data_IF_883816126281
#
_entry.id   IF_883816126281
#
_cell.length_a   1.000
_cell.length_b   1.000
_cell.length_c   1.000
_cell.angle_alpha   90.00
_cell.angle_beta   90.00
_cell.angle_gamma   90.00
#
_symmetry.space_group_name_H-M   'P 1'
#
loop_
_entity.id
_entity.type
_entity.pdbx_description
1 polymer ?
#
# COMPACT_ATOMS: atom_id res chain seq x y z
N UNK A 1 10.44 20.95 6.21
CA UNK A 1 9.86 19.49 5.51
C UNK A 1 10.29 19.01 5.16
N UNK A 2 11.48 19.09 4.31
CA UNK A 2 12.37 18.07 4.07
C UNK A 2 12.70 17.19 4.44
N UNK A 3 13.37 17.58 5.97
CA UNK A 3 13.37 16.78 6.62
C UNK A 3 12.84 15.58 7.49
N UNK A 4 11.12 16.07 7.96
CA UNK A 4 10.61 14.97 8.28
C UNK A 4 9.75 13.77 7.76
N UNK A 5 9.58 14.22 6.05
CA UNK A 5 10.02 13.32 5.09
C UNK A 5 10.52 12.25 4.76
N UNK A 6 12.26 12.48 5.09
CA UNK A 6 12.94 11.19 5.25
C UNK A 6 12.79 10.95 6.28
N UNK A 7 12.79 10.84 7.22
CA UNK A 7 12.58 9.97 8.75
C UNK A 7 11.19 9.30 8.61
N UNK A 8 9.59 9.66 7.65
CA UNK A 8 9.03 9.05 7.79
C UNK A 8 8.83 7.81 6.56
N UNK A 9 9.88 8.42 5.59
CA UNK A 9 10.57 7.09 4.26
C UNK A 9 10.98 6.12 4.80
N UNK A 10 11.98 6.62 5.69
CA UNK A 10 13.35 5.70 7.03
C UNK A 10 12.27 4.62 7.81
N UNK A 11 11.24 5.16 8.46
CA UNK A 11 10.19 4.53 9.09
C UNK A 11 10.03 3.36 8.62
N UNK A 12 9.31 3.86 7.12
CA UNK A 12 8.22 3.09 6.53
C UNK A 12 9.10 1.78 5.94
N UNK A 13 10.65 1.83 5.56
CA UNK A 13 11.44 0.93 5.15
C UNK A 13 11.77 -0.03 6.47
N UNK A 14 11.93 0.52 7.49
CA UNK A 14 12.03 -0.17 8.91
C UNK A 14 10.83 -1.01 8.93
N UNK A 15 9.56 -0.58 8.69
CA UNK A 15 8.18 -1.49 9.19
C UNK A 15 8.08 -2.63 8.19
N UNK A 16 8.41 -2.32 7.02
CA UNK A 16 8.23 -3.37 5.95
C UNK A 16 9.49 -4.75 6.06
N UNK A 17 11.08 -4.63 6.75
CA UNK A 17 11.75 -5.23 7.27
C UNK A 17 11.60 -6.20 8.25
N UNK A 18 10.32 -5.43 9.35
CA UNK A 18 9.97 -6.16 10.46
C UNK A 18 8.83 -6.51 10.07
N UNK A 19 7.99 -6.39 8.93
CA UNK A 19 6.52 -7.26 8.92
C UNK A 19 7.51 -9.23 8.36
N UNK A 20 8.23 -8.44 7.18
CA UNK A 20 9.27 -9.85 6.66
C UNK A 20 9.85 -10.92 7.84
N UNK A 21 10.27 -10.26 8.93
CA UNK A 21 10.44 -11.21 9.81
C UNK A 21 9.77 -11.40 10.54
N UNK A 22 8.56 -10.97 11.12
CA UNK A 22 8.09 -11.59 12.03
C UNK A 22 6.95 -12.59 10.98
N UNK A 23 6.56 -12.40 9.55
CA UNK A 23 6.49 -13.85 9.09
C UNK A 23 7.53 -14.73 8.66
N UNK A 24 8.59 -14.78 8.94
CA UNK A 24 9.52 -15.81 9.28
C UNK A 24 9.87 -16.78 9.97
N UNK A 25 9.01 -16.08 11.91
CA UNK A 25 8.84 -16.80 12.56
C UNK A 25 7.86 -18.08 12.78
N UNK A 26 8.34 -19.16 13.12
CA UNK A 26 6.97 -19.97 13.25
C UNK A 26 5.81 -19.78 14.04
N UNK A 27 4.84 -20.52 13.50
CA UNK A 27 3.96 -20.56 14.42
C UNK A 27 3.32 -20.50 15.49
N UNK A 28 4.41 -21.19 16.25
CA UNK A 28 4.09 -20.82 17.86
C UNK A 28 4.91 -20.28 18.65
N UNK A 29 5.89 -19.13 17.70
CA UNK A 29 6.34 -18.17 18.13
C UNK A 29 5.26 -16.97 18.45
N UNK A 30 4.90 -16.21 19.89
CA UNK A 30 4.44 -15.07 20.13
C UNK A 30 4.45 -14.29 19.68
N UNK A 31 5.21 -13.61 18.54
CA UNK A 31 5.38 -12.76 17.79
C UNK A 31 4.56 -12.99 16.08
N UNK A 32 4.72 -14.49 16.10
CA UNK A 32 3.85 -14.85 14.62
C UNK A 32 2.20 -14.02 14.87
N UNK A 33 1.40 -13.93 15.70
CA UNK A 33 0.78 -13.97 16.02
C UNK A 33 0.20 -12.06 15.65
N UNK A 34 1.52 -11.35 16.07
CA UNK A 34 1.17 -9.84 15.87
C UNK A 34 0.77 -9.38 14.50
N UNK A 35 -0.07 -8.25 14.53
CA UNK A 35 -0.71 -7.34 13.39
C UNK A 35 0.52 -7.00 12.60
N UNK A 36 0.64 -6.92 11.25
CA UNK A 36 1.81 -6.72 9.99
C UNK A 36 1.96 -4.46 10.28
N UNK A 37 2.66 -4.20 11.01
CA UNK A 37 2.64 -2.73 10.19
C UNK A 37 2.36 -2.66 9.03
N UNK A 38 0.97 -1.48 9.02
CA UNK A 38 0.58 -1.40 7.63
C UNK A 38 1.76 -0.65 7.38
N UNK A 39 2.39 -1.19 6.32
CA UNK A 39 3.02 -0.23 5.50
C UNK A 39 2.20 0.67 5.09
N UNK A 40 2.45 1.53 4.13
CA UNK A 40 1.58 2.01 3.24
C UNK A 40 1.93 1.39 2.02
N UNK A 41 1.14 0.51 2.16
CA UNK A 41 0.43 -0.03 0.64
C UNK A 41 -0.59 0.86 0.54
N UNK A 42 0.04 2.24 -0.18
CA UNK A 42 -1.21 3.33 -0.74
C UNK A 42 -1.51 2.96 -1.52
N UNK A 43 -2.81 2.01 -1.75
CA UNK A 43 -3.16 1.64 -2.52
C UNK A 43 -2.79 0.35 -3.30
N UNK A 44 -3.72 -1.03 -3.76
CA UNK A 44 -3.23 -2.01 -4.87
C UNK A 44 -3.33 -1.15 -5.74
N UNK A 45 -2.31 -1.22 -6.45
CA UNK A 45 -1.99 -1.06 -8.14
C UNK A 45 -3.11 -1.20 -8.60
N UNK A 46 -3.61 -2.80 -8.54
CA UNK A 46 -5.26 -2.97 -8.79
C UNK A 46 -6.27 -2.01 -9.17
N UNK A 47 -6.08 -0.69 -7.81
CA UNK A 47 -7.40 0.11 -7.61
C UNK A 47 -6.98 1.58 -8.81
N UNK A 48 -5.92 1.39 -8.79
CA UNK A 48 -5.40 2.68 -9.36
C UNK A 48 -5.79 2.49 -10.92
N UNK A 49 -5.62 1.14 -11.85
CA UNK A 49 -6.02 0.92 -12.82
C UNK A 49 -7.18 0.64 -13.02
N UNK A 50 -8.12 -0.13 -12.09
CA UNK A 50 -9.50 0.44 -11.92
C UNK A 50 -9.92 1.58 -12.13
N UNK A 51 -9.63 2.67 -11.25
CA UNK A 51 -10.23 3.74 -11.48
C UNK A 51 -9.55 4.38 -12.75
N UNK A 52 -8.29 4.17 -13.14
CA UNK A 52 -8.41 4.51 -14.47
C UNK A 52 -9.07 4.14 -15.37
N UNK A 53 -9.47 3.21 -15.54
CA UNK A 53 -10.78 2.30 -16.30
C UNK A 53 -11.52 2.55 -15.94
N UNK A 54 -12.29 3.13 -15.34
CA UNK A 54 -13.89 4.01 -14.84
C UNK A 54 -13.94 5.15 -15.54
N UNK A 55 -12.44 6.43 -14.56
CA UNK A 55 -12.46 7.37 -15.19
C UNK A 55 -12.57 7.63 -17.53
N UNK A 56 -11.79 6.37 -17.43
CA UNK A 56 -11.63 6.67 -19.65
C UNK A 56 -13.20 6.19 -20.04
N UNK A 57 -13.85 5.20 -19.14
CA UNK A 57 -15.24 4.47 -19.86
C UNK A 57 -16.46 5.71 -19.12
N UNK A 58 -16.23 6.77 -18.30
CA UNK A 58 -17.33 7.75 -18.39
C UNK A 58 -17.26 9.17 -19.37
N UNK A 59 -15.90 9.36 -19.12
CA UNK A 59 -15.14 10.17 -20.43
C UNK A 59 -15.80 10.12 -21.50
N UNK A 60 -15.53 8.63 -22.60
CA UNK A 60 -16.12 8.52 -23.49
C UNK A 60 -17.36 8.21 -23.94
N UNK A 61 -18.10 7.79 -22.32
CA UNK A 61 -20.10 8.04 -22.83
C UNK A 61 -20.01 9.15 -22.62
N UNK A 62 -19.57 10.29 -21.94
CA UNK A 62 -19.85 11.85 -22.10
C UNK A 62 -19.52 12.32 -23.28
N UNK A 63 -18.95 12.15 -23.81
CA UNK A 63 -18.01 12.44 -25.23
C UNK A 63 -19.01 11.81 -26.23
N UNK A 64 -19.72 10.47 -25.86
CA UNK A 64 -20.38 10.14 -27.21
C UNK A 64 -22.35 10.85 -26.78
N UNK A 65 -22.90 11.23 -25.88
CA UNK A 65 -23.66 11.62 -25.34
C UNK A 65 -24.27 13.23 -25.87
N UNK A 66 -23.31 13.93 -27.05
CA UNK A 66 -23.26 15.11 -27.57
C UNK A 66 -23.54 15.49 -29.00
#
# INVERSE_FOLDING_TARGET
MYDASGVRLHAGRQAELLNQIVCEFPPEHPLSSVRPLRELLGHTPLQVVAGALVGFIVAFLMRNSG
#
